data_IF_202235434273
#
_entry.id   IF_202235434273
#
_cell.length_a   1.000
_cell.length_b   1.000
_cell.length_c   1.000
_cell.angle_alpha   90.00
_cell.angle_beta   90.00
_cell.angle_gamma   90.00
#
_symmetry.space_group_name_H-M   'P 1'
#
loop_
_entity.id
_entity.type
_entity.pdbx_description
1 polymer ?
#
# COMPACT_ATOMS: atom_id res chain seq x y z
N UNK A 1 -2.65 -23.95 21.97
CA UNK A 1 -2.39 -24.57 20.74
C UNK A 1 -1.81 -24.00 19.65
N UNK A 2 -0.38 -25.13 20.37
CA UNK A 2 1.23 -25.05 18.97
C UNK A 2 0.42 -24.95 17.81
N UNK A 3 0.99 -24.36 17.27
CA UNK A 3 0.39 -23.86 15.53
C UNK A 3 1.50 -24.50 15.01
N UNK A 4 1.81 -25.70 14.52
CA UNK A 4 2.95 -26.79 13.80
C UNK A 4 3.29 -26.48 12.03
N UNK A 5 4.17 -25.17 12.62
CA UNK A 5 3.99 -25.02 10.75
C UNK A 5 4.84 -26.06 10.19
N UNK A 6 4.64 -26.83 9.15
CA UNK A 6 4.83 -27.62 8.46
C UNK A 6 6.06 -27.87 8.26
N UNK A 7 7.13 -28.23 9.02
CA UNK A 7 8.95 -28.84 8.49
C UNK A 7 9.48 -28.29 7.05
N UNK A 8 8.32 -28.69 5.93
CA UNK A 8 8.75 -28.38 4.70
C UNK A 8 8.65 -27.47 4.59
N UNK A 9 7.93 -26.12 5.00
CA UNK A 9 7.73 -24.43 4.63
C UNK A 9 9.50 -24.18 5.16
N UNK A 10 9.51 -24.59 6.28
CA UNK A 10 10.94 -24.03 6.74
C UNK A 10 11.94 -24.36 6.05
N UNK A 11 12.23 -25.70 5.53
CA UNK A 11 13.23 -25.90 4.41
C UNK A 11 13.51 -25.27 3.16
N UNK A 12 12.59 -25.18 2.48
CA UNK A 12 12.37 -24.27 1.15
C UNK A 12 12.82 -22.59 1.64
N UNK A 13 12.13 -22.07 2.68
CA UNK A 13 12.55 -20.71 2.75
C UNK A 13 13.78 -20.14 3.43
N UNK A 14 14.47 -21.34 4.06
CA UNK A 14 15.52 -21.77 4.09
C UNK A 14 17.03 -21.38 3.00
N UNK A 15 16.36 -22.60 2.10
CA UNK A 15 17.21 -22.69 1.11
C UNK A 15 16.91 -22.05 -0.32
N UNK A 16 16.22 -20.83 -0.13
CA UNK A 16 15.60 -19.58 -1.14
C UNK A 16 16.70 -18.37 -0.44
N UNK A 17 16.69 -18.28 1.01
CA UNK A 17 17.29 -17.63 1.59
C UNK A 17 18.79 -17.66 1.63
N UNK A 18 19.31 -18.93 0.91
CA UNK A 18 20.90 -18.83 1.12
C UNK A 18 20.79 -18.99 -0.41
N UNK A 19 20.42 -18.97 -1.31
CA UNK A 19 20.27 -18.73 -2.95
C UNK A 19 20.30 -17.36 -2.92
N UNK A 20 19.45 -16.01 -2.59
CA UNK A 20 19.51 -15.06 -2.23
C UNK A 20 21.12 -14.66 -1.94
N UNK A 21 21.22 -15.44 -0.52
CA UNK A 21 22.79 -14.63 -0.05
C UNK A 21 23.99 -15.31 -1.01
N UNK A 22 23.89 -15.95 -1.65
CA UNK A 22 24.89 -16.28 -3.01
C UNK A 22 24.76 -15.69 -4.16
N UNK A 23 24.14 -14.71 -4.57
CA UNK A 23 23.50 -13.51 -5.74
C UNK A 23 24.36 -12.19 -4.95
N UNK A 24 24.29 -12.31 -3.66
CA UNK A 24 24.74 -11.09 -3.29
C UNK A 24 26.20 -10.93 -2.58
N UNK A 25 26.95 -10.44 -3.26
CA UNK A 25 28.46 -10.21 -3.03
C UNK A 25 28.19 -9.48 -1.69
N UNK A 26 29.18 -10.16 -0.60
CA UNK A 26 29.45 -9.78 0.43
C UNK A 26 29.71 -8.48 0.92
N UNK A 27 28.72 -7.62 0.86
CA UNK A 27 28.82 -6.41 1.33
C UNK A 27 29.20 -6.14 3.18
N UNK A 28 29.96 -5.99 3.45
CA UNK A 28 30.18 -5.38 4.60
C UNK A 28 28.61 -4.96 5.53
N UNK A 29 28.05 -5.61 6.30
CA UNK A 29 26.67 -4.79 6.64
C UNK A 29 26.97 -3.74 7.19
N UNK A 30 26.54 -2.28 6.46
CA UNK A 30 27.32 -1.01 7.19
C UNK A 30 25.79 -1.22 7.75
N UNK A 31 25.06 -0.44 9.34
CA UNK A 31 24.33 -0.17 9.83
C UNK A 31 24.03 1.12 9.05
N UNK A 32 22.59 1.21 8.58
CA UNK A 32 21.75 1.76 7.97
C UNK A 32 21.67 3.45 9.22
N UNK A 33 22.17 4.22 9.28
CA UNK A 33 21.78 4.97 10.42
C UNK A 33 20.14 6.00 10.01
N UNK A 34 19.41 5.14 9.04
CA UNK A 34 17.94 5.45 9.13
C UNK A 34 16.96 3.91 9.45
N UNK A 35 16.29 4.56 10.30
CA UNK A 35 14.96 3.75 10.94
C UNK A 35 14.10 2.79 9.88
N UNK A 36 13.84 1.67 9.94
CA UNK A 36 13.10 1.02 8.40
C UNK A 36 12.16 1.71 8.83
N UNK A 37 10.96 1.70 7.51
CA UNK A 37 9.95 2.46 7.53
C UNK A 37 8.93 0.88 7.45
N UNK A 38 8.00 0.91 8.31
CA UNK A 38 6.69 0.03 8.33
C UNK A 38 5.43 0.63 8.02
N UNK A 39 4.70 1.02 6.81
CA UNK A 39 3.76 1.34 6.54
C UNK A 39 2.46 0.93 6.23
N UNK A 40 1.57 1.32 6.44
CA UNK A 40 0.42 0.90 5.85
C UNK A 40 -0.43 1.79 5.40
N UNK A 41 -1.63 1.53 4.10
CA UNK A 41 -2.80 2.55 3.82
C UNK A 41 -4.19 1.82 4.77
N UNK A 42 -4.47 2.90 5.14
CA UNK A 42 -6.46 2.57 5.73
C UNK A 42 -7.07 3.50 4.70
N UNK A 43 -7.63 2.23 4.71
CA UNK A 43 -8.93 3.29 3.71
C UNK A 43 -10.02 3.85 4.24
N UNK A 44 -10.43 5.19 3.93
CA UNK A 44 -11.78 5.63 4.63
C UNK A 44 -12.59 5.00 4.89
N UNK A 45 -13.32 4.21 3.71
CA UNK A 45 -14.43 3.45 3.33
C UNK A 45 -14.68 2.34 4.00
N UNK A 46 -13.11 1.36 4.51
CA UNK A 46 -13.28 0.39 4.93
C UNK A 46 -14.12 -0.12 6.17
N UNK A 47 -14.73 1.24 6.40
CA UNK A 47 -15.50 0.98 7.83
C UNK A 47 -17.27 0.38 7.51
N UNK A 48 -17.35 0.97 5.90
CA UNK A 48 -18.72 0.31 5.53
C UNK A 48 -19.07 -1.26 5.04
N UNK A 49 -17.66 -1.48 4.60
CA UNK A 49 -18.08 -3.13 3.76
C UNK A 49 -17.62 -4.02 4.15
N UNK A 50 -16.32 -3.74 4.92
CA UNK A 50 -14.68 -4.68 5.49
C UNK A 50 -16.00 -4.57 6.97
N UNK A 51 -16.24 -3.71 7.63
CA UNK A 51 -16.42 -3.78 9.25
C UNK A 51 -14.98 -3.36 9.87
N UNK A 52 -14.15 -3.01 8.66
CA UNK A 52 -12.77 -2.98 9.02
C UNK A 52 -12.74 -0.93 9.59
N UNK A 53 -12.30 -0.92 11.16
CA UNK A 53 -11.66 0.18 11.51
C UNK A 53 -10.67 0.37 12.46
N UNK A 54 -10.39 1.80 12.51
CA UNK A 54 -9.02 2.18 13.04
C UNK A 54 -8.90 1.28 14.10
N UNK A 55 -9.58 0.96 15.42
CA UNK A 55 -9.65 0.06 16.28
C UNK A 55 -9.38 -1.07 16.04
N UNK A 56 -9.19 -1.57 14.80
CA UNK A 56 -8.80 -3.23 14.33
C UNK A 56 -7.08 -3.19 14.35
N UNK A 57 -6.44 -2.02 13.98
CA UNK A 57 -5.49 -2.31 14.03
C UNK A 57 -4.81 -1.93 15.95
N UNK A 58 -5.40 -1.42 16.45
CA UNK A 58 -5.16 -1.55 17.97
C UNK A 58 -5.43 -3.05 18.44
N UNK A 59 -6.35 -3.42 18.18
CA UNK A 59 -6.70 -5.21 18.61
C UNK A 59 -6.54 -5.73 18.45
N UNK A 60 -5.62 -5.90 17.25
CA UNK A 60 -4.97 -7.16 16.32
C UNK A 60 -3.23 -7.02 16.87
N UNK A 61 -2.90 -5.49 17.03
CA UNK A 61 -1.68 -4.93 17.79
C UNK A 61 -0.60 -5.06 16.72
N UNK A 62 -1.42 -4.79 14.90
CA UNK A 62 -0.58 -4.14 14.28
C UNK A 62 -0.50 -2.63 14.38
N UNK A 63 -1.00 -1.76 15.07
CA UNK A 63 -0.70 -0.37 15.54
C UNK A 63 0.39 -0.32 16.22
N UNK A 64 1.27 -1.14 16.90
CA UNK A 64 2.47 -1.17 17.67
C UNK A 64 3.25 -1.76 16.65
N UNK A 65 3.48 -1.82 15.52
CA UNK A 65 4.73 -2.49 14.30
C UNK A 65 4.62 -1.85 13.67
N UNK A 66 3.65 -0.74 13.32
CA UNK A 66 3.64 0.40 12.09
C UNK A 66 4.57 1.48 12.47
N UNK A 67 5.24 2.24 11.74
CA UNK A 67 5.86 3.80 12.09
C UNK A 67 4.91 4.44 11.39
N UNK A 68 4.37 4.60 10.04
CA UNK A 68 3.49 5.47 9.35
C UNK A 68 2.24 4.64 9.18
N UNK A 69 1.09 5.68 9.04
CA UNK A 69 -0.20 5.12 8.77
C UNK A 69 -0.39 6.26 7.58
N UNK A 70 -0.86 5.83 6.56
CA UNK A 70 -1.49 6.59 5.26
C UNK A 70 -2.70 6.62 5.09
N UNK A 71 -3.79 7.17 5.68
CA UNK A 71 -4.95 7.33 5.38
C UNK A 71 -5.67 8.02 4.25
N UNK A 72 -6.00 6.89 3.36
CA UNK A 72 -6.51 7.06 1.87
C UNK A 72 -7.90 7.30 2.05
N UNK A 73 -8.59 8.14 1.56
CA UNK A 73 -8.08 9.47 0.73
C UNK A 73 -8.60 10.86 0.94
N UNK A 74 -7.74 11.83 0.76
CA UNK A 74 -7.97 13.11 0.67
C UNK A 74 -8.22 13.52 -1.11
N UNK A 75 -9.61 14.39 -1.56
CA UNK A 75 -9.69 14.79 -2.73
C UNK A 75 -9.05 15.92 -2.76
N UNK A 76 -8.66 15.99 -4.47
CA UNK A 76 -8.75 17.58 -4.89
C UNK A 76 -9.59 18.41 -5.38
N UNK A 77 -9.69 19.17 -5.03
CA UNK A 77 -11.29 20.39 -5.36
C UNK A 77 -10.10 21.17 -6.17
N UNK A 78 -11.04 21.36 -7.51
CA UNK A 78 -10.29 22.86 -8.48
C UNK A 78 -11.55 24.01 -8.25
N UNK A 79 -12.47 23.61 -7.56
CA UNK A 79 -13.27 24.92 -7.78
C UNK A 79 -13.38 25.33 -6.29
N UNK A 80 -13.20 26.80 -5.91
CA UNK A 80 -13.02 27.98 -6.48
C UNK A 80 -11.59 28.38 -7.27
N UNK A 81 -11.01 27.31 -6.37
CA UNK A 81 -8.91 27.30 -6.67
C UNK A 81 -8.88 25.88 -6.40
N UNK A 82 -7.69 25.60 -6.20
CA UNK A 82 -7.34 24.47 -5.94
C UNK A 82 -7.13 23.90 -4.54
N UNK A 83 -7.59 23.41 -3.81
CA UNK A 83 -7.80 22.98 -2.62
C UNK A 83 -8.05 21.22 -2.22
N UNK A 84 -7.47 21.20 -1.02
CA UNK A 84 -7.65 19.87 -0.29
C UNK A 84 -9.49 19.77 0.31
N UNK A 85 -10.01 18.99 0.20
CA UNK A 85 -11.08 18.31 0.16
C UNK A 85 -11.38 17.21 1.36
N UNK A 86 -11.96 16.67 1.88
CA UNK A 86 -12.57 15.49 2.56
C UNK A 86 -13.35 14.91 2.15
N UNK A 87 -13.11 13.50 1.49
CA UNK A 87 -13.58 12.69 0.63
C UNK A 87 -14.58 11.89 1.33
N UNK A 88 -14.62 11.89 2.42
CA UNK A 88 -16.06 11.12 3.28
C UNK A 88 -16.00 11.80 4.43
N UNK A 89 -17.19 12.77 4.28
CA UNK A 89 -17.32 13.73 5.67
C UNK A 89 -17.95 12.53 7.20
N UNK A 90 -18.47 11.66 6.34
CA UNK A 90 -19.31 11.04 7.66
C UNK A 90 -18.33 9.61 8.11
N UNK A 91 -17.46 8.83 7.35
CA UNK A 91 -16.68 8.46 7.88
C UNK A 91 -15.28 9.03 8.48
N UNK A 92 -15.03 10.23 8.10
CA UNK A 92 -13.74 10.92 8.85
C UNK A 92 -14.29 11.12 9.68
N UNK A 93 -15.39 12.62 9.97
CA UNK A 93 -15.50 12.93 11.25
C UNK A 93 -16.93 13.23 12.09
N UNK A 94 -17.80 12.42 11.28
CA UNK A 94 -19.20 13.09 11.47
C UNK A 94 -19.56 11.48 12.34
N UNK A 95 -19.44 10.32 12.18
CA UNK A 95 -19.95 8.95 12.50
C UNK A 95 -19.84 8.88 13.90
N UNK A 96 -20.58 8.92 14.90
CA UNK A 96 -20.19 8.91 16.39
C UNK A 96 -20.15 6.68 16.55
N UNK A 97 -20.60 6.65 15.70
CA UNK A 97 -20.67 5.09 15.79
C UNK A 97 -19.22 3.84 15.79
N UNK A 98 -18.45 4.79 15.22
CA UNK A 98 -17.03 3.62 15.26
C UNK A 98 -16.68 3.27 16.74
N UNK A 99 -15.97 2.09 16.55
CA UNK A 99 -15.53 1.74 17.73
C UNK A 99 -14.42 2.88 18.41
N UNK A 100 -14.29 2.85 19.72
CA UNK A 100 -13.15 3.33 20.29
C UNK A 100 -11.82 2.29 20.19
N UNK A 101 -10.85 3.38 20.42
CA UNK A 101 -9.79 2.79 20.16
C UNK A 101 -9.15 2.14 21.69
N UNK A 102 -9.64 3.26 22.52
CA UNK A 102 -8.89 3.06 23.79
C UNK A 102 -9.77 2.52 24.93
N UNK A 103 -11.03 2.10 24.44
CA UNK A 103 -12.05 1.84 25.35
C UNK A 103 -12.83 3.00 25.77
N UNK A 104 -12.58 4.34 25.70
CA UNK A 104 -12.92 5.29 25.84
C UNK A 104 -13.72 6.36 24.79
N UNK A 105 -15.19 6.46 24.88
CA UNK A 105 -16.21 7.23 24.10
C UNK A 105 -15.25 8.40 23.81
N UNK A 106 -15.51 8.66 22.23
CA UNK A 106 -15.34 9.72 21.91
C UNK A 106 -16.47 11.03 22.57
N UNK A 107 -15.76 12.10 23.17
CA UNK A 107 -16.21 13.22 23.81
C UNK A 107 -16.92 14.29 22.78
N UNK A 108 -16.56 14.03 21.18
CA UNK A 108 -16.98 15.12 19.85
C UNK A 108 -16.92 16.85 20.73
N UNK A 109 -16.90 17.29 19.96
CA UNK A 109 -17.75 17.48 18.30
C UNK A 109 -16.83 16.25 17.44
N UNK A 110 -15.20 16.01 17.37
CA UNK A 110 -14.98 15.04 16.44
C UNK A 110 -15.50 13.73 16.76
N UNK A 111 -15.67 13.08 15.73
CA UNK A 111 -16.19 11.39 15.42
C UNK A 111 -15.41 10.69 14.35
N UNK A 112 -15.98 9.53 13.95
CA UNK A 112 -14.79 8.97 12.81
C UNK A 112 -13.90 8.37 12.82
N UNK A 113 -13.34 8.06 11.96
CA UNK A 113 -11.62 7.99 11.70
C UNK A 113 -10.81 8.56 12.30
N UNK A 114 -10.85 10.22 12.50
CA UNK A 114 -10.70 11.01 12.73
C UNK A 114 -10.29 10.72 14.56
N UNK A 115 -11.16 11.00 14.89
CA UNK A 115 -11.12 10.69 16.44
C UNK A 115 -10.50 9.39 16.78
N UNK A 116 -10.90 8.33 15.63
CA UNK A 116 -10.26 7.44 16.08
C UNK A 116 -8.94 7.36 15.97
N UNK A 117 -8.47 8.01 14.85
CA UNK A 117 -6.62 7.89 15.03
C UNK A 117 -6.47 9.21 16.23
N UNK A 118 -7.22 10.16 16.55
CA UNK A 118 -6.24 10.92 17.47
C UNK A 118 -6.21 10.29 19.17
N UNK A 119 -7.04 8.71 19.41
CA UNK A 119 -7.02 8.30 20.21
C UNK A 119 -5.45 7.01 20.17
N UNK A 120 -5.48 6.78 18.95
CA UNK A 120 -4.53 5.65 18.45
C UNK A 120 -3.35 6.44 18.16
N UNK A 121 -3.29 8.01 18.52
CA UNK A 121 -2.00 8.34 18.23
C UNK A 121 -1.38 8.74 19.87
N UNK A 122 -2.21 8.77 20.94
CA UNK A 122 -2.20 8.45 22.13
C UNK A 122 -1.52 7.58 22.94
N UNK A 123 -2.09 6.32 22.22
CA UNK A 123 -1.89 4.91 22.64
C UNK A 123 -0.72 5.09 21.69
N UNK A 124 0.10 5.36 20.52
CA UNK A 124 0.97 5.00 19.88
C UNK A 124 1.57 6.39 19.14
N UNK A 125 2.42 6.94 20.54
CA UNK A 125 2.88 8.48 20.01
C UNK A 125 4.07 8.51 18.85
N UNK A 126 5.03 7.59 18.59
CA UNK A 126 5.65 7.08 17.91
C UNK A 126 5.05 6.93 16.40
N UNK A 127 3.91 6.72 16.28
CA UNK A 127 3.26 6.66 15.04
C UNK A 127 3.01 7.97 13.99
N UNK A 128 3.35 7.95 13.39
CA UNK A 128 2.94 9.14 12.09
C UNK A 128 1.60 8.44 11.11
N UNK A 129 0.98 9.29 11.00
CA UNK A 129 -0.07 9.27 10.40
C UNK A 129 -0.01 10.37 9.39
N UNK A 130 -0.09 10.34 8.11
CA UNK A 130 -0.34 10.78 6.64
C UNK A 130 -1.32 10.90 6.48
N UNK A 131 -1.83 11.88 6.03
CA UNK A 131 -2.67 12.24 4.52
C UNK A 131 -2.62 11.87 3.35
N UNK A 132 -2.88 10.46 2.53
CA UNK A 132 -2.62 10.55 1.61
C UNK A 132 -4.14 10.96 0.43
N UNK A 133 -3.14 11.83 -0.69
CA UNK A 133 -4.06 12.88 -0.88
C UNK A 133 -4.08 12.24 -2.76
N UNK A 134 -5.46 12.12 -2.96
CA UNK A 134 -5.55 11.55 -4.73
C UNK A 134 -5.69 9.83 -4.63
N UNK A 135 -5.07 9.24 -5.13
CA UNK A 135 -5.41 7.35 -5.43
C UNK A 135 -5.64 7.52 -6.78
N UNK A 136 -6.23 6.09 -7.22
CA UNK A 136 -6.46 6.23 -8.65
C UNK A 136 -7.23 6.30 -8.92
N UNK A 137 -8.09 7.63 -8.81
CA UNK A 137 -9.45 8.64 -9.81
C UNK A 137 -9.40 9.71 -10.45
N UNK A 138 -9.72 8.96 -11.73
CA UNK A 138 -9.52 9.85 -12.74
C UNK A 138 -9.96 11.72 -12.26
N UNK A 139 -11.04 11.48 -11.60
CA UNK A 139 -11.53 12.76 -11.15
C UNK A 139 -10.02 13.84 -10.40
N UNK A 140 -9.40 12.52 -9.63
CA UNK A 140 -8.12 13.38 -8.82
C UNK A 140 -7.47 13.72 -9.43
N UNK A 141 -6.73 12.46 -10.63
CA UNK A 141 -5.59 12.87 -11.59
C UNK A 141 -5.99 13.91 -12.52
N UNK A 142 -6.89 14.47 -13.10
CA UNK A 142 -7.73 15.64 -13.88
C UNK A 142 -7.43 16.66 -12.81
N UNK A 143 -7.71 16.84 -11.72
CA UNK A 143 -7.64 17.80 -10.48
C UNK A 143 -5.94 18.26 -9.96
N UNK A 144 -5.46 17.19 -10.04
CA UNK A 144 -3.71 16.88 -10.04
C UNK A 144 -3.22 18.49 -10.97
N UNK A 145 -3.60 17.66 -12.46
CA UNK A 145 -3.18 18.27 -13.38
C UNK A 145 -3.67 19.95 -13.49
N UNK A 146 -4.91 20.57 -13.22
CA UNK A 146 -4.72 21.41 -13.00
C UNK A 146 -4.56 22.16 -12.10
N UNK A 147 -4.30 21.73 -10.63
CA UNK A 147 -3.91 22.13 -9.91
C UNK A 147 -2.50 22.89 -9.26
N UNK A 148 -1.45 21.15 -10.19
CA UNK A 148 -0.06 21.56 -10.61
C UNK A 148 0.61 22.33 -11.67
N UNK A 149 -0.70 23.28 -12.66
CA UNK A 149 -0.33 23.33 -13.64
C UNK A 149 0.63 24.88 -13.60
N UNK A 150 0.31 25.44 -12.10
CA UNK A 150 0.61 27.16 -12.32
C UNK A 150 1.39 27.02 -10.75
N UNK A 151 1.89 27.69 -10.33
CA UNK A 151 2.60 27.81 -9.11
C UNK A 151 1.33 28.94 -8.07
N UNK A 152 0.99 29.60 -8.92
CA UNK A 152 -0.74 29.53 -7.95
C UNK A 152 -1.30 28.80 -7.38
N UNK A 153 -1.64 28.15 -8.10
CA UNK A 153 -2.71 26.32 -7.75
C UNK A 153 -1.58 25.97 -6.98
N UNK A 154 -0.39 25.03 -6.94
CA UNK A 154 0.12 24.36 -6.54
C UNK A 154 0.33 25.04 -5.16
N UNK A 155 0.73 26.62 -4.59
CA UNK A 155 0.64 27.24 -3.48
C UNK A 155 -0.61 27.09 -2.78
N UNK A 156 -2.23 27.26 -3.32
CA UNK A 156 -3.40 27.27 -3.13
C UNK A 156 -3.53 26.06 -2.62
N UNK A 157 -2.96 24.81 -3.26
CA UNK A 157 -3.52 23.11 -2.58
C UNK A 157 -2.76 23.41 -1.54
N UNK A 158 -1.37 23.01 -1.24
CA UNK A 158 -0.57 23.09 -0.59
C UNK A 158 -0.82 23.81 0.90
N UNK A 159 -1.67 24.78 0.97
CA UNK A 159 -2.17 25.64 1.70
C UNK A 159 -3.03 25.26 2.79
N UNK A 160 -4.16 25.15 1.44
CA UNK A 160 -5.22 24.15 2.03
C UNK A 160 -5.55 23.17 2.90
N UNK A 161 -4.40 22.14 2.08
CA UNK A 161 -4.08 20.66 2.71
C UNK A 161 -3.40 21.14 4.04
N UNK A 162 -2.32 21.96 4.24
CA UNK A 162 -1.62 22.22 5.74
C UNK A 162 -2.84 22.44 6.33
N UNK A 163 -3.52 23.73 5.89
CA UNK A 163 -4.44 24.02 6.66
C UNK A 163 -5.69 22.99 7.55
N UNK A 164 -6.24 22.61 6.43
CA UNK A 164 -7.30 21.35 6.33
C UNK A 164 -6.93 20.11 7.42
N UNK A 165 -5.40 19.60 7.41
CA UNK A 165 -5.01 18.27 8.14
C UNK A 165 -3.88 18.53 8.95
N UNK A 166 -3.18 19.32 8.86
CA UNK A 166 -1.91 19.74 9.59
C UNK A 166 -2.28 20.59 10.79
N UNK A 167 -3.04 21.49 10.14
CA UNK A 167 -3.60 22.60 11.89
C UNK A 167 -4.68 21.99 11.93
N UNK A 168 -5.55 21.25 11.55
CA UNK A 168 -6.48 20.27 11.55
C UNK A 168 -7.98 21.19 11.82
N UNK A 169 -8.05 22.21 10.92
CA UNK A 169 -9.12 23.19 10.50
C UNK A 169 -10.23 22.40 9.96
N UNK A 170 -10.55 21.24 10.72
CA UNK A 170 -11.55 19.80 9.75
C UNK A 170 -13.08 20.70 9.21
N UNK A 171 -13.77 21.03 9.76
CA UNK A 171 -15.18 22.14 9.46
C UNK A 171 -15.09 23.07 10.83
N UNK A 172 -16.50 23.87 10.39
CA UNK A 172 -16.70 24.86 11.33
C UNK A 172 -16.94 24.61 12.76
N UNK A 173 -15.77 24.50 13.72
CA UNK A 173 -16.68 24.46 15.21
C UNK A 173 -15.48 23.17 15.82
N UNK A 174 -14.74 22.25 14.66
CA UNK A 174 -13.99 21.13 14.75
C UNK A 174 -13.03 21.40 14.50
N UNK A 175 -11.85 21.14 15.46
CA UNK A 175 -10.49 21.64 15.26
C UNK A 175 -10.07 20.31 15.76
N UNK A 176 -8.65 19.64 15.14
CA UNK A 176 -7.85 18.44 15.72
C UNK A 176 -6.24 18.72 14.93
N UNK A 177 -5.75 19.77 15.62
CA UNK A 177 -4.09 20.47 14.89
C UNK A 177 -3.39 19.32 15.15
N UNK A 178 -2.59 18.76 14.44
CA UNK A 178 -1.67 17.20 15.23
C UNK A 178 -2.43 16.27 14.63
N UNK A 179 -3.29 16.03 14.01
CA UNK A 179 -4.03 14.42 13.97
C UNK A 179 -3.19 13.82 12.70
N UNK A 180 -2.83 15.15 11.79
CA UNK A 180 -1.94 14.06 10.46
C UNK A 180 -0.65 15.22 10.80
N UNK A 181 0.65 13.98 10.87
CA UNK A 181 1.99 14.80 10.62
C UNK A 181 2.39 14.91 9.09
N UNK A 182 1.83 14.89 8.27
CA UNK A 182 2.27 15.53 6.74
C UNK A 182 1.39 14.85 5.89
N UNK A 183 1.73 14.54 4.65
CA UNK A 183 1.07 14.72 3.81
C UNK A 183 1.85 12.67 2.38
N UNK A 184 0.81 12.40 2.22
CA UNK A 184 1.52 11.56 0.73
C UNK A 184 0.23 11.71 -0.26
N UNK A 185 1.58 12.36 -1.42
CA UNK A 185 0.77 12.77 -2.55
C UNK A 185 0.81 10.86 -3.40
N UNK A 186 -0.69 10.78 -4.06
CA UNK A 186 -0.73 9.53 -4.56
C UNK A 186 -1.19 10.29 -5.71
N UNK A 187 -0.68 10.94 -6.82
CA UNK A 187 -1.17 11.08 -8.48
C UNK A 187 -0.73 9.90 -9.06
N UNK A 188 -1.90 9.09 -9.40
CA UNK A 188 -1.85 7.94 -10.57
C UNK A 188 -2.53 8.59 -11.85
N UNK A 189 -1.48 8.72 -12.58
CA UNK A 189 0.03 8.96 -12.55
C UNK A 189 0.26 10.25 -13.68
N UNK A 190 1.22 10.81 -13.37
CA UNK A 190 1.92 12.14 -13.97
C UNK A 190 1.86 11.50 -15.30
N UNK A 191 1.88 12.36 -16.49
CA UNK A 191 2.40 11.97 -17.65
C UNK A 191 3.52 12.79 -17.84
N UNK A 192 3.85 12.21 -19.31
CA UNK A 192 4.99 13.16 -19.74
C UNK A 192 4.80 15.00 -19.63
N UNK A 193 3.71 15.54 -20.13
CA UNK A 193 3.38 16.43 -19.86
C UNK A 193 3.73 16.92 -18.18
N UNK A 194 3.36 16.46 -17.34
CA UNK A 194 3.07 16.45 -15.85
C UNK A 194 4.43 16.46 -14.93
N UNK A 195 5.65 16.30 -15.57
CA UNK A 195 6.89 15.98 -14.78
C UNK A 195 7.27 16.86 -14.36
N UNK A 196 7.33 17.95 -15.02
CA UNK A 196 7.80 19.45 -14.05
C UNK A 196 6.93 20.12 -13.11
N UNK A 197 5.81 19.52 -13.30
CA UNK A 197 4.47 20.18 -12.81
C UNK A 197 4.62 19.36 -11.09
N UNK A 198 4.48 17.95 -11.29
CA UNK A 198 4.53 17.22 -10.28
C UNK A 198 6.00 17.49 -9.39
N UNK A 199 6.66 17.25 -10.03
CA UNK A 199 8.58 17.92 -9.09
C UNK A 199 7.89 19.38 -8.08
N UNK A 200 7.65 20.43 -9.11
CA UNK A 200 7.48 21.45 -8.40
C UNK A 200 5.85 21.35 -7.84
N UNK A 201 5.32 20.63 -7.51
CA UNK A 201 3.93 20.68 -6.81
C UNK A 201 4.81 19.75 -4.92
N UNK A 202 4.78 19.05 -5.21
CA UNK A 202 6.25 18.55 -4.35
C UNK A 202 7.24 19.48 -4.11
N UNK A 203 7.86 20.35 -4.38
CA UNK A 203 8.98 21.03 -3.82
C UNK A 203 7.81 22.54 -3.07
N UNK A 204 6.56 22.20 -3.39
CA UNK A 204 5.60 23.73 -2.99
C UNK A 204 5.39 23.21 -1.76
N UNK A 205 4.78 21.74 -1.46
CA UNK A 205 4.46 21.07 -0.35
C UNK A 205 5.80 21.01 0.52
N UNK A 206 6.77 20.98 0.14
CA UNK A 206 8.13 20.79 1.22
C UNK A 206 8.22 22.26 1.63
N UNK A 207 8.42 23.11 1.09
CA UNK A 207 8.45 24.92 1.03
C UNK A 207 7.66 25.34 2.31
N UNK A 208 6.28 25.01 2.13
CA UNK A 208 5.15 25.32 3.26
C UNK A 208 5.28 24.40 4.49
N UNK A 209 5.52 23.09 4.06
CA UNK A 209 5.59 22.35 5.32
C UNK A 209 7.30 22.81 6.48
N UNK A 210 8.02 23.11 5.78
CA UNK A 210 9.44 23.53 6.24
C UNK A 210 8.98 25.00 6.82
N UNK A 211 8.35 25.81 5.93
CA UNK A 211 8.15 27.26 7.11
C UNK A 211 7.37 27.14 7.98
N UNK A 212 6.86 25.83 8.05
CA UNK A 212 5.43 25.53 9.27
C UNK A 212 6.71 24.92 10.32
N UNK A 213 7.06 23.80 10.35
CA UNK A 213 8.45 23.51 11.07
C UNK A 213 8.92 24.12 11.32
N UNK A 214 9.56 25.54 11.08
CA UNK A 214 10.55 26.58 11.68
C UNK A 214 9.81 27.54 12.86
N UNK A 215 8.61 26.92 12.77
CA UNK A 215 7.46 28.29 13.34
C UNK A 215 7.16 27.17 14.86
N UNK A 216 6.93 25.75 13.95
CA UNK A 216 6.46 24.87 15.52
C UNK A 216 7.82 23.85 16.00
N UNK A 217 8.84 23.56 15.53
CA UNK A 217 9.55 22.61 16.18
C UNK A 217 9.85 21.57 15.66
N UNK A 218 8.24 21.01 15.04
CA UNK A 218 7.86 19.82 14.60
C UNK A 218 8.80 19.20 12.87
N UNK A 219 8.98 17.89 12.92
CA UNK A 219 9.25 17.65 11.52
C UNK A 219 7.61 17.27 11.23
N UNK A 220 7.46 17.80 9.69
CA UNK A 220 6.73 17.45 8.84
C UNK A 220 6.67 16.01 7.84
N UNK A 221 6.32 14.93 8.03
CA UNK A 221 6.37 13.93 7.18
C UNK A 221 5.79 14.06 5.34
N UNK A 222 6.81 13.88 4.24
CA UNK A 222 6.44 14.21 3.10
C UNK A 222 6.78 13.08 2.62
N UNK A 223 5.52 12.77 1.62
CA UNK A 223 6.07 11.21 0.50
C UNK A 223 5.18 11.51 -0.26
N UNK A 224 5.43 10.44 -1.88
CA UNK A 224 4.81 10.67 -2.81
C UNK A 224 4.67 8.94 -3.24
N UNK A 225 3.10 8.26 -3.82
CA UNK A 225 3.41 7.07 -3.79
C UNK A 225 3.73 6.85 -5.45
N UNK A 226 4.51 5.73 -5.65
CA UNK A 226 5.78 5.62 -6.85
C UNK A 226 5.63 4.63 -7.82
N UNK A 227 4.89 4.86 -9.03
CA UNK A 227 4.68 3.63 -10.08
C UNK A 227 5.70 2.64 -10.35
N UNK A 228 5.20 1.40 -10.36
CA UNK A 228 6.12 0.20 -10.73
C UNK A 228 6.30 0.08 -11.74
N UNK A 229 5.35 0.74 -12.74
CA UNK A 229 5.58 0.15 -14.20
C UNK A 229 6.75 1.18 -14.80
N UNK A 230 7.40 0.75 -16.00
CA UNK A 230 8.42 1.54 -16.45
C UNK A 230 7.35 2.81 -17.54
N UNK A 231 6.58 2.39 -18.52
CA UNK A 231 5.81 3.53 -18.91
C UNK A 231 4.94 4.72 -17.75
N UNK A 232 5.39 4.45 -16.51
CA UNK A 232 4.52 5.38 -15.92
C UNK A 232 5.66 6.27 -14.84
N UNK A 233 6.94 5.61 -14.26
CA UNK A 233 8.05 6.17 -13.62
C UNK A 233 8.65 6.83 -14.81
N UNK A 234 9.18 6.59 -15.88
CA UNK A 234 9.61 7.52 -16.59
C UNK A 234 9.11 8.53 -17.03
N UNK A 235 7.80 9.42 -16.16
CA UNK A 235 7.41 10.58 -16.30
C UNK A 235 7.57 11.35 -15.54
N UNK A 236 8.43 10.75 -14.56
CA UNK A 236 8.72 11.84 -13.28
C UNK A 236 10.40 11.70 -13.10
N UNK A 237 10.78 12.73 -12.90
CA UNK A 237 12.22 13.27 -12.28
C UNK A 237 12.05 12.69 -11.21
N UNK A 238 12.32 11.12 -11.26
CA UNK A 238 12.72 10.96 -9.95
C UNK A 238 13.58 11.17 -8.89
N UNK A 239 14.93 11.27 -9.44
CA UNK A 239 15.93 12.47 -8.39
C UNK A 239 15.31 13.70 -7.76
N UNK A 240 14.72 14.76 -8.42
CA UNK A 240 14.07 15.70 -7.80
C UNK A 240 13.61 15.84 -7.18
N UNK A 241 12.16 14.74 -7.67
CA UNK A 241 11.44 14.33 -6.56
C UNK A 241 11.48 13.93 -5.85
N UNK A 242 12.95 12.78 -5.70
CA UNK A 242 13.11 12.26 -4.26
C UNK A 242 13.73 13.53 -3.11
N UNK A 243 14.49 14.66 -3.79
CA UNK A 243 15.31 15.35 -3.56
C UNK A 243 13.75 16.15 -2.27
N UNK A 244 12.49 16.19 -2.44
CA UNK A 244 11.66 16.48 -1.71
C UNK A 244 10.71 16.27 -0.85
N UNK A 245 10.97 15.03 -0.74
CA UNK A 245 10.46 13.66 0.44
C UNK A 245 10.88 13.35 1.35
N UNK A 246 10.67 12.93 2.41
CA UNK A 246 11.46 12.30 3.93
C UNK A 246 11.32 10.40 2.91
N UNK A 247 10.35 9.88 2.15
CA UNK A 247 10.53 8.63 1.68
C UNK A 247 9.64 8.61 0.35
N UNK A 248 9.45 7.40 -0.25
CA UNK A 248 8.75 6.86 -1.54
C UNK A 248 7.47 6.19 -1.06
N UNK A 249 6.54 5.67 -1.38
CA UNK A 249 6.04 4.39 -1.38
C UNK A 249 5.79 3.98 -2.55
N UNK A 250 6.77 2.97 -3.38
CA UNK A 250 6.78 2.52 -4.37
C UNK A 250 5.91 1.12 -4.81
N UNK A 251 4.97 1.00 -5.85
CA UNK A 251 4.37 0.03 -5.80
C UNK A 251 4.88 -1.29 -6.60
N UNK A 252 4.81 -2.29 -5.49
CA UNK A 252 5.74 -3.71 -5.89
C UNK A 252 4.52 -4.62 -6.20
N UNK A 253 3.50 -4.03 -6.99
CA UNK A 253 2.15 -4.82 -7.08
C UNK A 253 1.83 -4.61 -8.77
N UNK A 254 0.92 -5.25 -8.74
CA UNK A 254 0.00 -5.05 -10.21
C UNK A 254 1.19 -5.12 -11.38
N UNK A 255 2.09 -6.31 -11.41
CA UNK A 255 2.79 -6.10 -12.56
C UNK A 255 1.93 -7.38 -13.73
N UNK A 256 1.24 -7.72 -13.03
CA UNK A 256 0.23 -8.36 -13.81
C UNK A 256 -1.43 -8.63 -12.97
N UNK A 257 -2.26 -8.51 -13.62
CA UNK A 257 -3.79 -8.72 -13.24
C UNK A 257 -4.42 -9.47 -14.02
N UNK A 258 -5.74 -9.14 -13.90
CA UNK A 258 -6.88 -10.20 -14.51
C UNK A 258 -7.47 -9.20 -15.83
N UNK A 259 -6.76 -8.22 -16.01
CA UNK A 259 -6.93 -7.57 -17.55
C UNK A 259 -6.14 -7.88 -18.47
N UNK A 260 -5.08 -8.82 -18.47
CA UNK A 260 -4.42 -9.63 -19.01
C UNK A 260 -5.49 -10.89 -19.30
N UNK A 261 -5.26 -11.30 -20.59
CA UNK A 261 -5.81 -13.11 -20.76
C UNK A 261 -5.03 -14.06 -20.33
N UNK A 262 -3.44 -13.86 -20.07
CA UNK A 262 -2.89 -14.45 -19.71
C UNK A 262 -2.37 -14.99 -18.07
N UNK A 263 -2.36 -15.97 -17.13
CA UNK A 263 -1.70 -15.83 -15.56
C UNK A 263 -0.25 -15.64 -15.51
N UNK A 264 -0.15 -15.20 -14.71
CA UNK A 264 1.01 -14.50 -14.35
C UNK A 264 1.17 -14.06 -13.04
N UNK A 265 2.22 -13.86 -12.30
CA UNK A 265 2.00 -13.34 -10.85
C UNK A 265 2.55 -11.72 -10.73
N UNK A 266 1.58 -10.97 -9.90
CA UNK A 266 0.92 -9.85 -9.67
C UNK A 266 1.97 -9.41 -9.42
N UNK A 267 2.76 -9.70 -7.98
CA UNK A 267 3.74 -8.75 -7.03
C UNK A 267 5.19 -9.87 -7.31
N UNK A 268 5.97 -10.50 -8.21
CA UNK A 268 7.10 -10.97 -7.95
C UNK A 268 8.35 -10.22 -7.58
N UNK A 269 9.47 -10.95 -7.36
CA UNK A 269 10.58 -10.30 -6.81
C UNK A 269 11.74 -10.08 -7.88
N UNK A 270 11.58 -11.30 -8.47
CA UNK A 270 12.33 -11.49 -9.65
C UNK A 270 12.00 -11.96 -11.08
N UNK A 271 12.20 -11.46 -12.18
CA UNK A 271 11.88 -11.98 -13.40
C UNK A 271 12.42 -13.62 -13.77
N UNK A 272 11.93 -14.20 -14.55
CA UNK A 272 12.95 -15.27 -14.87
C UNK A 272 12.13 -15.72 -16.36
N UNK A 273 13.59 -16.27 -17.44
CA UNK A 273 13.35 -16.89 -18.61
C UNK A 273 12.05 -17.82 -18.80
N UNK A 274 11.48 -18.37 -17.76
CA UNK A 274 10.14 -19.20 -18.12
C UNK A 274 9.28 -18.44 -18.00
N UNK A 275 8.89 -17.05 -17.99
CA UNK A 275 8.01 -16.17 -17.94
C UNK A 275 8.07 -15.59 -19.77
N UNK A 276 6.69 -15.63 -20.13
CA UNK A 276 6.32 -15.18 -21.64
C UNK A 276 6.70 -13.70 -21.37
N UNK A 277 6.75 -12.53 -20.45
CA UNK A 277 6.75 -11.45 -20.31
C UNK A 277 7.96 -10.94 -20.06
N UNK A 278 9.21 -12.14 -19.75
CA UNK A 278 10.85 -12.37 -19.53
C UNK A 278 11.19 -10.56 -20.42
N UNK A 279 11.97 -10.22 -19.60
CA UNK A 279 12.81 -8.70 -19.72
C UNK A 279 11.63 -7.52 -20.01
N UNK A 280 10.98 -7.79 -19.73
CA UNK A 280 9.85 -6.68 -20.16
C UNK A 280 9.62 -5.78 -18.16
N UNK A 281 11.14 -5.92 -17.82
CA UNK A 281 11.02 -5.43 -16.54
C UNK A 281 9.46 -5.47 -15.08
N UNK A 282 8.84 -6.32 -15.60
CA UNK A 282 7.83 -6.57 -14.91
C UNK A 282 7.59 -7.44 -13.54
N UNK A 283 8.73 -7.02 -12.58
CA UNK A 283 9.03 -7.16 -11.54
C UNK A 283 9.55 -6.22 -10.35
N UNK A 284 10.00 -6.74 -8.91
CA UNK A 284 10.00 -5.89 -8.15
C UNK A 284 11.63 -5.28 -8.46
N UNK A 285 12.64 -6.13 -8.69
CA UNK A 285 13.74 -6.05 -8.76
C UNK A 285 14.01 -5.33 -9.58
N UNK A 286 13.72 -5.08 -11.10
CA UNK A 286 13.86 -4.26 -12.09
C UNK A 286 13.55 -2.98 -11.77
N UNK A 287 12.19 -2.86 -10.70
CA UNK A 287 11.50 -1.35 -10.52
C UNK A 287 12.99 -0.52 -9.70
N UNK A 288 13.14 -1.18 -8.53
CA UNK A 288 14.11 -1.40 -7.18
C UNK A 288 15.35 -0.65 -8.41
N UNK A 289 16.17 -1.31 -9.29
CA UNK A 289 17.25 -0.90 -10.06
C UNK A 289 17.00 0.24 -10.32
N UNK A 290 15.81 0.48 -11.67
CA UNK A 290 15.19 1.50 -12.19
C UNK A 290 15.40 2.68 -11.38
N UNK A 291 14.68 2.86 -10.28
CA UNK A 291 14.92 3.74 -9.32
C UNK A 291 15.95 4.47 -8.76
N UNK A 292 17.09 3.76 -8.47
CA UNK A 292 18.12 3.53 -7.77
C UNK A 292 18.68 4.28 -8.98
N UNK A 293 19.03 3.53 -10.29
CA UNK A 293 19.47 3.90 -11.19
C UNK A 293 19.11 5.65 -12.01
N UNK A 294 17.86 5.96 -11.74
CA UNK A 294 17.55 7.08 -11.59
C UNK A 294 18.02 8.21 -10.78
N UNK A 295 18.95 7.75 -9.70
CA UNK A 295 19.48 8.83 -8.32
C UNK A 295 18.71 8.83 -7.08
N UNK A 296 18.00 8.00 -6.90
CA UNK A 296 16.89 7.86 -5.75
C UNK A 296 17.80 7.31 -4.63
N UNK A 297 17.78 7.55 -3.66
CA UNK A 297 18.73 7.05 -2.44
C UNK A 297 17.86 5.43 -2.07
N UNK A 298 18.57 4.99 -1.66
CA UNK A 298 18.03 3.87 -1.27
C UNK A 298 16.98 3.97 0.08
N UNK A 299 18.03 4.09 1.16
CA UNK A 299 16.64 4.50 2.37
C UNK A 299 15.46 5.29 2.30
N UNK A 300 15.14 6.37 0.46
CA UNK A 300 13.94 6.81 0.53
C UNK A 300 13.06 5.57 -0.28
N UNK A 301 13.64 4.57 -0.49
CA UNK A 301 12.86 3.37 -1.26
C UNK A 301 11.88 2.97 -0.33
N UNK A 302 10.61 2.58 -0.07
CA UNK A 302 9.96 2.15 0.40
C UNK A 302 9.09 1.25 -0.51
N UNK A 303 9.27 -0.48 -0.19
CA UNK A 303 9.09 -1.33 -0.98
C UNK A 303 7.37 -1.62 -0.88
N UNK A 304 6.07 -1.51 -1.79
CA UNK A 304 4.94 -1.67 -1.62
C UNK A 304 4.45 -3.14 -1.80
N UNK A 305 3.95 -3.90 -0.83
CA UNK A 305 3.52 -5.20 -0.63
C UNK A 305 1.93 -5.40 -0.81
N UNK A 306 1.26 -6.37 -1.71
CA UNK A 306 -0.21 -6.20 -1.88
C UNK A 306 -1.03 -7.06 -0.64
N UNK A 307 -1.68 -6.93 -0.12
CA UNK A 307 -2.75 -7.69 0.65
C UNK A 307 -4.13 -8.65 0.12
N UNK A 308 -3.85 -8.23 -1.17
CA UNK A 308 -4.92 -8.69 -2.22
C UNK A 308 -3.92 -9.63 -3.19
N UNK A 309 -4.67 -10.59 -4.34
CA UNK A 309 -4.42 -11.37 -5.43
C UNK A 309 -5.18 -10.98 -6.64
N UNK A 310 -4.43 -11.29 -7.39
CA UNK A 310 -4.96 -11.26 -9.01
C UNK A 310 -5.10 -12.78 -9.28
N UNK A 311 -6.51 -12.96 -9.95
CA UNK A 311 -7.02 -14.08 -9.88
C UNK A 311 -7.81 -14.53 -11.53
N UNK A 312 -7.98 -15.31 -11.83
CA UNK A 312 -8.68 -15.87 -13.48
C UNK A 312 -9.30 -17.40 -13.13
N UNK A 313 -9.96 -16.90 -14.55
CA UNK A 313 -11.15 -18.15 -14.35
C UNK A 313 -11.17 -19.11 -15.30
N UNK A 314 -11.34 -20.80 -16.03
CA UNK A 314 -11.18 -21.20 -17.34
C UNK A 314 -9.62 -21.11 -17.55
N UNK A 315 -8.94 -21.36 -16.51
CA UNK A 315 -7.57 -22.05 -16.62
C UNK A 315 -7.67 -23.62 -16.86
N UNK A 316 -6.52 -23.79 -17.98
CA UNK A 316 -5.87 -25.02 -18.22
C UNK A 316 -5.07 -25.71 -17.03
N UNK A 317 -5.69 -26.85 -17.07
CA UNK A 317 -4.65 -27.62 -15.85
C UNK A 317 -3.47 -28.19 -16.41
N UNK A 318 -2.28 -27.26 -16.98
CA UNK A 318 -0.96 -27.25 -16.92
C UNK A 318 0.08 -26.27 -16.73
N UNK A 319 0.92 -26.17 -16.46
CA UNK A 319 1.94 -25.60 -15.67
C UNK A 319 1.32 -25.09 -14.31
N UNK A 320 0.42 -25.88 -13.59
CA UNK A 320 -0.66 -25.50 -12.25
C UNK A 320 -1.13 -24.42 -12.74
N UNK A 321 -1.51 -23.78 -13.63
CA UNK A 321 -2.59 -22.85 -14.11
C UNK A 321 -1.43 -21.80 -14.10
N UNK A 322 0.00 -21.60 -14.34
CA UNK A 322 1.15 -20.26 -14.67
C UNK A 322 1.07 -20.24 -16.09
N UNK A 323 1.41 -19.16 -16.11
CA UNK A 323 1.86 -18.71 -17.81
C UNK A 323 0.35 -19.02 -19.13
N UNK A 324 -0.65 -19.62 -18.56
CA UNK A 324 -2.18 -20.23 -19.48
C UNK A 324 -3.06 -18.90 -19.51
N UNK A 325 -3.44 -19.46 -21.22
CA UNK A 325 -4.41 -18.64 -20.59
C UNK A 325 -5.93 -18.99 -20.46
N UNK A 326 -6.25 -17.65 -19.92
CA UNK A 326 -7.86 -17.92 -19.27
C UNK A 326 -8.69 -17.53 -19.79
N UNK A 327 -10.46 -17.55 -19.66
CA UNK A 327 -11.42 -17.08 -20.26
C UNK A 327 -11.74 -15.47 -19.06
N UNK A 328 -11.01 -15.11 -18.46
CA UNK A 328 -11.74 -13.78 -17.87
C UNK A 328 -11.11 -13.95 -16.26
N UNK A 329 -11.39 -12.69 -15.93
CA UNK A 329 -11.29 -12.54 -14.04
C UNK A 329 -11.64 -13.88 -13.47
N UNK A 330 -11.27 -14.26 -12.35
CA UNK A 330 -12.43 -15.04 -11.43
C UNK A 330 -12.93 -14.45 -10.84
N UNK A 331 -14.27 -15.29 -10.31
CA UNK A 331 -15.46 -14.63 -9.71
C UNK A 331 -15.55 -13.91 -8.89
N UNK A 332 -15.77 -12.78 -8.26
CA UNK A 332 -15.58 -12.06 -6.51
C UNK A 332 -15.60 -13.51 -5.82
N UNK A 333 -14.83 -13.48 -4.55
CA UNK A 333 -14.52 -14.42 -3.58
C UNK A 333 -14.50 -13.51 -2.18
N UNK A 334 -15.64 -13.99 -1.66
CA UNK A 334 -16.06 -13.18 0.11
C UNK A 334 -15.28 -13.76 0.57
N UNK A 335 -15.09 -13.45 1.74
CA UNK A 335 -14.21 -13.93 2.92
C UNK A 335 -15.44 -15.46 3.60
N UNK A 336 -16.24 -15.73 3.38
CA UNK A 336 -17.21 -16.85 3.43
C UNK A 336 -16.64 -18.16 1.99
N UNK A 337 -15.98 -17.58 1.24
CA UNK A 337 -16.03 -18.62 -0.03
C UNK A 337 -17.32 -18.55 -0.75
N UNK A 338 -18.20 -17.48 -0.96
CA UNK A 338 -19.94 -18.30 -1.58
C UNK A 338 -19.83 -17.35 -2.34
N UNK A 339 -19.08 -16.67 -3.11
CA UNK A 339 -19.31 -15.36 -4.25
C UNK A 339 -20.61 -14.36 -3.85
N UNK A 340 -21.68 -14.49 -2.25
CA UNK A 340 -22.26 -13.86 -2.42
C UNK A 340 -22.06 -12.86 -1.42
N UNK A 341 -22.36 -11.21 -1.77
CA UNK A 341 -22.18 -10.60 -0.64
C UNK A 341 -23.17 -10.81 0.52
N UNK A 342 -22.27 -10.71 1.54
CA UNK A 342 -22.68 -10.81 3.20
C UNK A 342 -23.60 -9.70 3.74
N UNK A 343 -24.29 -8.67 2.39
CA UNK A 343 -24.86 -7.86 3.10
C UNK A 343 -26.61 -8.23 3.63
N UNK A 344 -27.04 -8.81 4.43
CA UNK A 344 -28.44 -9.23 5.14
C UNK A 344 -29.53 -8.50 4.73
N UNK A 345 -28.90 -7.12 4.25
CA UNK A 345 -29.99 -6.12 3.64
C UNK A 345 -30.51 -6.97 2.34
N UNK A 346 -29.92 -7.45 1.49
CA UNK A 346 -29.75 -7.93 0.04
C UNK A 346 -29.54 -6.26 -1.38
N UNK A 347 -28.86 -5.60 -0.40
CA UNK A 347 -28.22 -4.41 -1.12
C UNK A 347 -26.85 -4.31 -1.12
N UNK A 348 -26.73 -4.81 -2.70
CA UNK A 348 -25.74 -5.09 -2.82
C UNK A 348 -24.83 -3.54 -3.28
N UNK A 349 -24.95 -2.69 -3.18
CA UNK A 349 -24.41 -1.32 -3.16
C UNK A 349 -23.61 -1.19 -2.07
N UNK A 350 -23.12 -1.69 -1.23
CA UNK A 350 -22.37 -1.97 0.00
C UNK A 350 -21.35 -3.26 0.28
N UNK A 351 -20.94 -3.41 -0.91
CA UNK A 351 -20.09 -4.62 -1.19
C UNK A 351 -18.77 -4.08 -1.74
N UNK A 352 -17.63 -4.12 -1.11
CA UNK A 352 -16.75 -3.67 -1.43
C UNK A 352 -16.02 -3.18 -2.62
N UNK A 353 -15.99 -2.41 -3.40
CA UNK A 353 -15.60 -1.72 -4.46
C UNK A 353 -14.49 -2.60 -4.87
N UNK A 354 -13.42 -2.72 -4.55
CA UNK A 354 -12.48 -3.30 -4.67
C UNK A 354 -12.65 -5.48 -4.49
N UNK A 355 -14.01 -5.10 -4.40
CA UNK A 355 -14.27 -7.00 -4.41
C UNK A 355 -14.52 -7.09 -5.83
N UNK A 356 -13.91 -6.37 -7.20
CA UNK A 356 -14.05 -7.13 -8.66
C UNK A 356 -13.89 -8.06 -9.01
N UNK A 357 -14.72 -8.91 -9.90
CA UNK A 357 -13.78 -10.21 -10.51
C UNK A 357 -12.68 -10.42 -10.80
N UNK A 358 -11.91 -10.90 -10.22
CA UNK A 358 -10.25 -10.90 -10.82
C UNK A 358 -9.61 -10.31 -9.37
N UNK A 359 -10.27 -10.13 -8.33
CA UNK A 359 -9.10 -9.60 -7.42
C UNK A 359 -10.13 -10.59 -5.89
N UNK A 360 -8.63 -10.95 -4.96
CA UNK A 360 -9.44 -11.10 -3.31
C UNK A 360 -8.50 -10.54 -2.42
N UNK A 361 -9.05 -10.65 -1.44
CA UNK A 361 -7.73 -10.22 -0.56
C UNK A 361 -7.20 -11.37 0.02
N UNK A 362 -5.87 -11.19 0.82
CA UNK A 362 -5.29 -12.03 1.78
C UNK A 362 -5.90 -12.47 2.47
N UNK A 363 -6.67 -12.20 3.02
CA UNK A 363 -7.01 -12.90 4.40
C UNK A 363 -8.38 -14.06 3.41
N UNK A 364 -9.00 -14.01 2.33
CA UNK A 364 -9.76 -14.82 1.57
C UNK A 364 -8.57 -15.61 1.30
N UNK A 365 -7.37 -15.14 0.51
CA UNK A 365 -6.78 -15.93 -0.35
C UNK A 365 -6.07 -17.01 0.57
N UNK A 366 -5.85 -16.61 1.78
CA UNK A 366 -5.03 -17.43 2.96
C UNK A 366 -5.71 -18.96 3.38
N UNK A 367 -6.92 -18.97 3.01
CA UNK A 367 -7.47 -20.08 3.68
C UNK A 367 -8.12 -21.09 2.38
N UNK A 368 -8.03 -20.62 0.85
CA UNK A 368 -8.64 -21.28 -0.18
C UNK A 368 -8.16 -22.86 -0.13
N UNK A 369 -6.34 -23.00 0.61
CA UNK A 369 -6.14 -24.34 0.74
C UNK A 369 -6.91 -25.49 1.28
N UNK A 370 -7.63 -24.74 2.11
CA UNK A 370 -8.43 -25.57 2.71
C UNK A 370 -10.05 -26.06 1.97
N UNK A 371 -9.88 -25.44 0.87
CA UNK A 371 -11.17 -25.27 -0.40
C UNK A 371 -10.96 -25.98 -1.84
N UNK A 372 -9.84 -26.60 -1.90
CA UNK A 372 -9.79 -27.83 -2.70
C UNK A 372 -8.61 -26.72 -3.83
N UNK A 373 -8.41 -25.80 -3.36
CA UNK A 373 -6.90 -24.97 -4.07
C UNK A 373 -5.41 -26.17 -3.83
N UNK A 374 -4.32 -25.66 -4.63
CA UNK A 374 -3.14 -26.65 -4.47
C UNK A 374 -2.32 -24.86 -4.58
N UNK A 375 -1.64 -24.77 -3.58
CA UNK A 375 -0.41 -23.50 -3.47
C UNK A 375 0.80 -24.14 -3.64
N UNK A 376 1.39 -23.28 -4.68
CA UNK A 376 2.72 -23.71 -5.49
C UNK A 376 3.69 -22.30 -5.24
N UNK A 377 5.00 -22.33 -4.96
CA UNK A 377 5.64 -21.49 -4.66
C UNK A 377 6.77 -21.90 -5.65
N UNK A 378 7.08 -20.51 -6.91
CA UNK A 378 8.08 -20.35 -7.27
C UNK A 378 9.33 -19.60 -6.87
N UNK A 379 10.20 -20.51 -6.66
CA UNK A 379 11.79 -19.61 -5.98
C UNK A 379 13.02 -18.74 -6.76
N UNK A 380 12.36 -19.19 -8.23
CA UNK A 380 13.05 -18.06 -8.93
C UNK A 380 12.29 -16.68 -9.13
N UNK A 381 11.21 -16.55 -8.87
CA UNK A 381 10.35 -15.26 -8.81
C UNK A 381 10.32 -15.18 -7.21
N UNK A 382 10.11 -15.58 -6.47
CA UNK A 382 9.71 -15.21 -5.08
C UNK A 382 8.23 -15.17 -5.08
N UNK A 383 7.46 -15.76 -5.76
CA UNK A 383 6.02 -15.58 -5.75
C UNK A 383 5.01 -16.91 -5.71
N UNK A 384 4.60 -16.57 -4.90
CA UNK A 384 3.07 -17.73 -4.62
C UNK A 384 1.47 -17.69 -5.60
N UNK A 385 1.17 -19.26 -6.03
CA UNK A 385 -0.09 -19.20 -6.92
C UNK A 385 -0.53 -20.06 -6.00
N UNK A 386 -1.80 -19.95 -6.39
CA UNK A 386 -2.97 -21.08 -6.48
C UNK A 386 -3.55 -21.43 -6.93
N UNK A 387 -3.79 -22.69 -6.76
CA UNK A 387 -4.89 -23.63 -8.58
C UNK A 387 -5.62 -24.40 -7.83
N UNK A 388 -6.98 -24.51 -8.28
CA UNK A 388 -7.78 -25.32 -8.51
C UNK A 388 -7.90 -25.76 -9.44
N UNK A 389 -7.76 -26.91 -9.88
CA UNK A 389 -7.43 -28.19 -11.14
C UNK A 389 -9.29 -28.41 -11.63
N UNK A 390 -10.06 -28.56 -10.57
CA UNK A 390 -11.37 -29.17 -10.82
C UNK A 390 -12.31 -27.63 -11.47
N UNK A 391 -11.96 -26.05 -10.74
CA UNK A 391 -12.97 -25.29 -10.92
C UNK A 391 -11.55 -24.29 -12.41
N UNK A 392 -10.61 -24.70 -12.87
CA UNK A 392 -9.86 -24.38 -13.73
C UNK A 392 -9.77 -22.55 -12.91
N UNK A 393 -9.61 -22.87 -11.79
CA UNK A 393 -9.48 -21.05 -10.81
C UNK A 393 -7.82 -20.97 -10.42
N UNK A 394 -7.41 -19.52 -11.02
CA UNK A 394 -5.85 -19.55 -10.71
C UNK A 394 -5.82 -17.97 -9.86
N UNK A 395 -5.00 -17.97 -8.75
CA UNK A 395 -4.96 -17.23 -7.91
C UNK A 395 -3.76 -16.99 -8.03
N UNK A 396 -2.85 -15.52 -8.09
CA UNK A 396 -1.49 -14.77 -7.20
C UNK A 396 -1.69 -14.17 -5.91
N UNK A 397 -0.39 -13.97 -5.49
CA UNK A 397 -0.56 -13.27 -3.99
C UNK A 397 0.30 -13.42 -3.75
N UNK A 398 0.97 -12.68 -2.23
CA UNK A 398 2.02 -12.46 -1.29
C UNK A 398 1.31 -13.81 -0.01
N UNK A 399 2.13 -14.51 0.18
CA UNK A 399 1.89 -15.23 1.23
C UNK A 399 2.73 -14.71 2.77
N UNK A 400 3.06 -15.18 4.08
CA UNK A 400 3.99 -14.43 4.90
C UNK A 400 5.32 -15.09 4.21
N UNK A 401 5.92 -16.13 4.26
CA UNK A 401 6.98 -16.66 3.07
C UNK A 401 7.41 -15.58 2.52
N UNK A 402 7.01 -15.25 1.03
CA UNK A 402 7.11 -14.33 1.01
C UNK A 402 7.15 -13.35 1.11
N UNK A 403 6.53 -12.61 1.84
CA UNK A 403 6.58 -11.25 2.45
C UNK A 403 7.91 -11.60 3.42
N UNK A 404 8.19 -12.27 3.86
CA UNK A 404 9.17 -12.32 4.40
C UNK A 404 10.75 -12.29 3.65
N UNK A 405 10.70 -12.93 2.69
CA UNK A 405 11.64 -12.30 1.38
C UNK A 405 12.36 -11.92 0.89
N UNK A 406 10.90 -10.73 0.62
CA UNK A 406 10.84 -9.71 0.05
C UNK A 406 11.37 -8.73 1.24
N UNK A 407 11.29 -9.00 2.75
CA UNK A 407 11.99 -8.36 3.98
C UNK A 407 13.24 -8.27 4.01
N UNK A 408 13.98 -9.44 3.95
CA UNK A 408 15.37 -9.91 3.76
C UNK A 408 15.88 -9.40 2.18
N UNK A 409 14.94 -9.27 1.19
CA UNK A 409 15.82 -8.42 -0.25
C UNK A 409 15.75 -7.24 0.27
N UNK A 410 14.89 -6.94 1.22
CA UNK A 410 14.96 -4.59 1.51
C UNK A 410 16.19 -4.78 2.46
N UNK A 411 16.81 -5.58 3.44
CA UNK A 411 17.65 -5.48 4.21
C UNK A 411 19.11 -5.96 3.05
N UNK A 412 18.94 -6.00 2.34
CA UNK A 412 20.68 -7.29 1.59
C UNK A 412 20.65 -6.40 0.13
N UNK A 413 19.61 -5.85 -0.58
CA UNK A 413 19.48 -5.76 -1.85
C UNK A 413 20.78 -4.44 -1.95
N UNK A 414 21.63 -3.86 -1.06
CA UNK A 414 22.54 -2.39 -1.08
C UNK A 414 23.28 -2.50 0.49
N UNK A 415 24.19 -2.03 0.36
CA UNK A 415 24.62 -1.35 1.38
C UNK A 415 23.84 -0.57 2.19
N UNK A 416 23.37 -0.96 3.82
CA UNK A 416 22.38 -0.67 4.58
C UNK A 416 20.97 -0.66 4.38
N UNK A 417 20.72 -1.51 3.10
CA UNK A 417 19.23 -1.68 2.72
C UNK A 417 18.93 -0.49 2.28
N UNK A 418 17.50 -1.15 1.86
CA UNK A 418 16.46 -0.26 0.97
C UNK A 418 15.58 0.41 2.37
N UNK A 419 14.42 1.47 2.33
CA UNK A 419 14.38 2.63 3.30
C UNK A 419 13.26 1.62 4.18
N UNK A 420 12.62 0.57 3.51
CA UNK A 420 11.73 -0.11 4.10
C UNK A 420 10.27 -0.73 3.35
N UNK A 421 9.53 -1.30 4.13
CA UNK A 421 7.91 -1.59 3.08
C UNK A 421 6.78 -1.29 3.89
N UNK A 422 5.94 -1.04 3.07
CA UNK A 422 4.19 -0.63 3.00
C UNK A 422 3.65 -2.05 2.69
N UNK A 423 2.00 -1.48 2.97
CA UNK A 423 0.69 -2.16 2.42
C UNK A 423 0.04 -1.42 1.85
N UNK A 424 -0.44 -2.17 0.60
CA UNK A 424 -2.17 -1.64 0.19
C UNK A 424 -2.77 -3.35 0.55
N UNK A 425 -3.66 -3.16 1.07
CA UNK A 425 -4.59 -2.50 2.07
C UNK A 425 -4.38 -2.81 2.99
N UNK A 426 -4.46 -2.20 4.71
CA UNK A 426 -4.86 -2.64 6.23
C UNK A 426 -5.97 -3.88 6.37
N UNK A 427 -7.29 -3.11 5.85
CA UNK A 427 -8.16 -3.90 5.93
C UNK A 427 -8.41 -5.42 5.21
N UNK A 428 -7.17 -5.50 4.00
CA UNK A 428 -7.34 -7.06 3.38
C UNK A 428 -6.15 -7.97 3.70
N UNK A 429 -5.49 -7.83 5.05
CA UNK A 429 -4.70 -8.68 5.81
C UNK A 429 -5.72 -9.56 6.58
N UNK A 430 -5.55 -10.61 7.39
CA UNK A 430 -6.10 -11.07 8.15
C UNK A 430 -6.36 -10.71 9.43
N UNK A 431 -7.47 -10.93 10.36
CA UNK A 431 -7.87 -10.11 11.55
C UNK A 431 -7.05 -10.44 12.25
N UNK A 432 -5.66 -11.13 12.17
CA UNK A 432 -4.85 -11.23 13.31
C UNK A 432 -3.61 -10.26 13.23
N UNK A 433 -3.99 -9.84 11.37
CA UNK A 433 -2.84 -8.79 10.90
C UNK A 433 -1.58 -9.97 10.53
N UNK A 434 -1.57 -11.07 10.33
CA UNK A 434 -0.65 -12.01 10.07
C UNK A 434 0.56 -11.22 8.92
N UNK A 435 -0.19 -10.78 7.92
CA UNK A 435 1.41 -10.13 7.23
C UNK A 435 1.62 -8.88 7.53
N UNK A 436 1.01 -7.94 7.73
CA UNK A 436 2.20 -6.79 8.52
C UNK A 436 2.75 -7.33 9.71
N UNK A 437 2.65 -8.31 10.60
CA UNK A 437 3.42 -8.68 11.90
C UNK A 437 4.74 -9.38 11.36
N UNK A 438 4.38 -10.41 10.00
CA UNK A 438 5.70 -10.70 9.48
C UNK A 438 6.68 -9.72 8.63
N UNK A 439 5.86 -8.87 8.03
CA UNK A 439 6.91 -8.25 8.00
C UNK A 439 7.86 -7.34 9.00
N UNK A 440 6.87 -6.96 10.11
CA UNK A 440 7.69 -6.66 10.67
C UNK A 440 8.64 -6.91 11.73
N UNK A 441 8.58 -8.50 11.72
CA UNK A 441 9.44 -9.42 11.82
C UNK A 441 11.00 -9.60 11.23
N UNK A 442 10.42 -9.28 9.87
CA UNK A 442 11.46 -9.50 8.55
C UNK A 442 12.15 -7.95 9.11
N UNK A 443 11.65 -6.71 9.30
CA UNK A 443 12.53 -5.50 9.67
C UNK A 443 12.94 -5.74 10.58
N UNK A 444 13.38 -6.88 11.51
CA UNK A 444 13.58 -6.79 13.27
C UNK A 444 12.60 -5.19 14.21
N UNK A 445 11.13 -5.62 13.69
CA UNK A 445 10.49 -4.66 14.59
C UNK A 445 9.27 -5.12 15.57
#
# INVERSE_FOLDING_TARGET
MTSNFPLRSLRVVLTTALALAACMTPAVAQTSDHAKILGGYFEEWSIYYAGYNIANLQQNGVAGKLTHLMYAFANVSTTPSPACAIADTWADYQSPYLPSVSGVAYPGPLYGNFAAIQQLKQLHPGLKVLMSIGGASAANTAAFVTAASTAAGRKALAASCIDLFVNGNIAPGITAPGLFDGFNIDWEFPTATDTKNFTALLAEFHTQLRALAATTGKHYVMSFDGPAGAQNYVNIDLKKAAEQVDFITIDGYNYAGSWQTQTNDASPLFDSKQDPLYGQDLDIDATVDAYLAAGVPPYKYTMGLPLYGAGWTGVPNKNHGLYQNSTGPSPVLWANGTGVCPDLSGNTAGCDTLLTPGLATYSTLSNLTANGYTSYYDPKRVAVSLYDRTAGTFYTFDDPSVALLKMLYIELKVPGGLGGAYVWALKDDDAKGTMVKTMAAGLGR
#
